data_IF_305792105999
#
_entry.id   IF_305792105999
#
_cell.length_a   1.000
_cell.length_b   1.000
_cell.length_c   1.000
_cell.angle_alpha   90.00
_cell.angle_beta   90.00
_cell.angle_gamma   90.00
#
_symmetry.space_group_name_H-M   'P 1'
#
loop_
_entity.id
_entity.type
_entity.pdbx_description
1 polymer ?
#
# COMPACT_ATOMS: atom_id res chain seq x y z
N UNK A 1 1.03 -16.79 -35.13
CA UNK A 1 1.44 -15.91 -34.02
C UNK A 1 0.66 -16.29 -32.77
N UNK A 2 -0.23 -15.11 -33.26
CA UNK A 2 -1.52 -15.05 -31.92
C UNK A 2 -2.14 -16.32 -30.95
N UNK A 3 -2.90 -17.66 -32.14
CA UNK A 3 -3.26 -18.52 -32.01
C UNK A 3 -2.02 -19.65 -31.04
N UNK A 4 -0.95 -19.41 -31.66
CA UNK A 4 0.30 -20.69 -31.17
C UNK A 4 0.48 -20.08 -29.79
N UNK A 5 0.72 -18.52 -29.83
CA UNK A 5 0.67 -18.03 -28.36
C UNK A 5 -0.44 -18.66 -27.02
N UNK A 6 -1.65 -18.24 -27.72
CA UNK A 6 -3.10 -18.95 -26.89
C UNK A 6 -2.79 -20.52 -26.66
N UNK A 7 -2.95 -21.22 -27.89
CA UNK A 7 -2.39 -22.27 -27.36
C UNK A 7 -1.49 -22.83 -26.55
N UNK A 8 -0.29 -22.06 -26.76
CA UNK A 8 0.99 -22.00 -25.70
C UNK A 8 0.35 -22.22 -24.20
N UNK A 9 -0.06 -20.88 -23.93
CA UNK A 9 -0.66 -20.65 -22.55
C UNK A 9 -1.88 -21.38 -21.83
N UNK A 10 -2.82 -21.40 -22.55
CA UNK A 10 -3.60 -22.97 -22.42
C UNK A 10 -3.19 -24.35 -21.91
N UNK A 11 -2.17 -24.53 -22.53
CA UNK A 11 -1.78 -26.34 -22.88
C UNK A 11 -1.27 -26.29 -21.56
N UNK A 12 -1.89 -26.78 -20.24
CA UNK A 12 -1.40 -27.53 -19.15
C UNK A 12 -0.10 -28.14 -19.28
N UNK A 13 1.60 -27.91 -18.84
CA UNK A 13 2.48 -28.75 -18.41
C UNK A 13 2.78 -28.74 -16.92
N UNK A 14 3.04 -30.03 -16.39
CA UNK A 14 3.58 -30.95 -15.27
C UNK A 14 4.81 -30.70 -15.38
N UNK A 15 5.67 -29.17 -15.25
CA UNK A 15 7.03 -29.20 -15.01
C UNK A 15 6.85 -29.31 -13.61
N UNK A 16 7.81 -30.25 -13.07
CA UNK A 16 8.30 -31.08 -11.60
C UNK A 16 9.15 -29.95 -10.49
N UNK A 17 10.42 -29.81 -11.51
CA UNK A 17 11.56 -29.21 -10.87
C UNK A 17 11.27 -27.59 -10.99
N UNK A 18 11.13 -27.00 -9.59
CA UNK A 18 11.01 -25.92 -8.96
C UNK A 18 12.09 -25.04 -10.01
N UNK A 19 13.05 -24.57 -10.34
CA UNK A 19 13.86 -24.02 -11.30
C UNK A 19 13.60 -24.01 -12.72
N UNK A 20 13.40 -25.14 -13.34
CA UNK A 20 12.27 -25.42 -14.51
C UNK A 20 10.91 -24.39 -14.46
N UNK A 21 10.57 -24.75 -13.56
CA UNK A 21 9.38 -24.30 -13.33
C UNK A 21 9.40 -22.51 -13.56
N UNK A 22 10.15 -21.39 -12.98
CA UNK A 22 10.76 -20.67 -12.94
C UNK A 22 10.54 -19.85 -14.43
N UNK A 23 11.78 -20.78 -14.98
CA UNK A 23 11.96 -20.69 -16.29
C UNK A 23 10.31 -20.56 -17.15
N UNK A 24 10.07 -21.66 -16.95
CA UNK A 24 8.65 -21.63 -18.19
C UNK A 24 7.80 -20.40 -17.63
N UNK A 25 7.46 -19.77 -16.71
CA UNK A 25 6.95 -18.89 -15.81
C UNK A 25 7.33 -17.55 -16.65
N UNK A 26 8.56 -17.38 -16.60
CA UNK A 26 9.12 -16.09 -17.34
C UNK A 26 9.03 -16.27 -19.19
N UNK A 27 8.99 -17.23 -19.35
CA UNK A 27 8.29 -17.64 -21.05
C UNK A 27 6.79 -17.51 -21.31
N UNK A 28 6.48 -17.75 -20.18
CA UNK A 28 5.11 -17.70 -20.05
C UNK A 28 4.39 -16.55 -20.08
N UNK A 29 5.40 -15.41 -19.06
CA UNK A 29 4.96 -14.57 -19.22
C UNK A 29 5.32 -13.31 -20.15
N UNK A 30 6.50 -13.73 -20.89
CA UNK A 30 6.89 -13.06 -22.11
C UNK A 30 5.66 -13.51 -23.34
N UNK A 31 4.80 -14.60 -23.40
CA UNK A 31 3.91 -15.53 -24.51
C UNK A 31 2.75 -14.40 -24.19
N UNK A 32 2.06 -14.24 -22.67
CA UNK A 32 1.66 -13.23 -22.22
C UNK A 32 1.32 -11.91 -22.46
N UNK A 33 2.29 -11.55 -22.30
CA UNK A 33 2.68 -9.95 -22.80
C UNK A 33 2.92 -9.67 -24.20
N UNK A 34 3.17 -10.49 -24.74
CA UNK A 34 3.23 -10.17 -26.50
C UNK A 34 2.03 -10.58 -27.02
N UNK A 35 0.46 -10.99 -26.15
CA UNK A 35 -0.52 -11.04 -26.59
C UNK A 35 -0.92 -9.38 -26.83
N UNK A 36 -0.56 -8.97 -25.94
CA UNK A 36 -1.37 -6.89 -25.70
C UNK A 36 -1.40 -6.57 -27.01
N UNK A 37 -0.36 -7.42 -28.11
CA UNK A 37 -0.28 -6.51 -29.79
C UNK A 37 -1.24 -6.50 -30.25
N UNK A 38 -2.46 -7.86 -29.82
CA UNK A 38 -3.84 -7.83 -30.78
C UNK A 38 -4.87 -7.49 -29.45
N UNK A 39 -5.03 -6.07 -29.11
CA UNK A 39 -6.18 -5.68 -28.36
C UNK A 39 -7.50 -5.88 -28.92
N UNK A 40 -7.85 -7.13 -29.01
CA UNK A 40 -9.47 -7.58 -29.38
C UNK A 40 -10.34 -7.75 -28.00
N UNK A 41 -11.54 -7.27 -28.18
CA UNK A 41 -12.65 -7.95 -27.65
C UNK A 41 -12.62 -9.46 -26.59
N UNK A 42 -12.30 -10.08 -27.72
CA UNK A 42 -12.21 -11.80 -27.79
C UNK A 42 -10.39 -12.42 -27.05
N UNK A 43 -9.68 -11.23 -27.28
CA UNK A 43 -8.36 -11.53 -26.63
C UNK A 43 -8.11 -11.02 -24.98
N UNK A 44 -9.40 -10.35 -25.11
CA UNK A 44 -9.38 -9.98 -23.29
C UNK A 44 -9.89 -10.31 -22.81
N UNK A 45 -11.07 -11.29 -23.23
CA UNK A 45 -11.66 -11.90 -22.60
C UNK A 45 -11.03 -13.37 -22.56
N UNK A 46 -9.94 -13.60 -23.35
CA UNK A 46 -8.95 -15.04 -23.20
C UNK A 46 -7.99 -14.66 -22.21
N UNK A 47 -7.40 -13.62 -22.36
CA UNK A 47 -6.99 -13.09 -21.09
C UNK A 47 -7.52 -13.02 -19.93
N UNK A 48 -8.10 -12.54 -19.61
CA UNK A 48 -9.60 -12.72 -18.29
C UNK A 48 -9.58 -13.63 -17.95
N UNK A 49 -9.82 -14.96 -19.04
CA UNK A 49 -10.17 -16.18 -18.17
C UNK A 49 -9.01 -17.15 -18.12
N UNK A 50 -7.90 -16.92 -18.76
CA UNK A 50 -6.61 -17.28 -18.30
C UNK A 50 -6.09 -17.05 -16.91
N UNK A 51 -6.15 -15.73 -16.77
CA UNK A 51 -6.41 -14.79 -15.53
C UNK A 51 -6.70 -16.10 -14.18
N UNK A 52 -8.32 -16.14 -14.47
CA UNK A 52 -8.80 -17.38 -13.09
C UNK A 52 -7.97 -18.65 -12.67
N UNK A 53 -6.91 -19.17 -13.81
CA UNK A 53 -6.38 -20.20 -13.24
C UNK A 53 -4.46 -20.01 -13.19
N UNK A 54 -4.44 -19.01 -13.77
CA UNK A 54 -3.05 -18.53 -13.68
C UNK A 54 -2.41 -17.06 -13.19
N UNK A 55 -1.56 -17.18 -12.19
CA UNK A 55 -0.76 -15.60 -12.28
C UNK A 55 0.22 -15.21 -12.67
N UNK A 56 0.52 -14.85 -13.69
CA UNK A 56 1.94 -14.38 -14.09
C UNK A 56 1.55 -12.52 -14.69
N UNK A 57 3.13 -11.72 -13.96
CA UNK A 57 3.63 -10.89 -14.32
C UNK A 57 3.51 -10.15 -15.76
N UNK A 58 3.38 -11.13 -16.65
CA UNK A 58 3.02 -10.97 -18.31
C UNK A 58 1.56 -10.78 -18.57
N UNK A 59 0.84 -11.78 -17.46
CA UNK A 59 -0.74 -11.83 -17.83
C UNK A 59 -1.61 -10.33 -17.49
N UNK A 60 -0.77 -9.76 -16.16
CA UNK A 60 -1.36 -8.64 -15.46
C UNK A 60 -0.51 -7.38 -16.15
N UNK A 61 0.63 -7.15 -17.40
CA UNK A 61 0.93 -6.14 -17.75
C UNK A 61 0.00 -6.35 -19.00
N UNK A 62 -0.04 -7.38 -19.81
CA UNK A 62 -1.18 -7.33 -21.07
C UNK A 62 -2.85 -6.85 -20.39
N UNK A 63 -3.02 -7.43 -19.34
CA UNK A 63 -4.47 -6.74 -19.03
C UNK A 63 -4.17 -5.43 -18.43
N UNK A 64 -3.23 -5.15 -18.13
CA UNK A 64 -3.71 -3.57 -17.97
C UNK A 64 -3.37 -2.21 -18.69
N UNK A 65 -2.79 -3.09 -19.91
CA UNK A 65 -3.60 -2.60 -21.02
C UNK A 65 -4.57 -2.07 -21.48
N UNK A 66 -5.60 -3.14 -21.69
CA UNK A 66 -6.84 -2.93 -21.53
C UNK A 66 -7.58 -1.92 -20.89
N UNK A 67 -6.93 -1.33 -19.49
CA UNK A 67 -7.24 -0.42 -18.72
C UNK A 67 -9.33 -0.53 -18.18
N UNK A 68 -8.96 -2.23 -17.99
CA UNK A 68 -10.59 -2.67 -17.63
C UNK A 68 -10.85 -2.89 -16.02
N UNK A 69 -11.74 -2.30 -15.60
CA UNK A 69 -12.46 -2.76 -13.99
C UNK A 69 -12.56 -3.98 -13.83
N UNK A 70 -13.03 -4.57 -15.34
CA UNK A 70 -13.20 -6.27 -15.44
C UNK A 70 -12.11 -6.88 -14.11
N UNK A 71 -10.79 -6.48 -14.40
CA UNK A 71 -8.98 -7.36 -13.87
C UNK A 71 -8.73 -6.56 -12.60
N UNK A 72 -9.52 -5.89 -11.75
CA UNK A 72 -9.33 -5.12 -10.40
C UNK A 72 -9.18 -6.49 -9.68
N UNK A 73 -9.94 -7.50 -9.84
CA UNK A 73 -9.77 -8.87 -8.98
C UNK A 73 -8.77 -9.71 -8.77
N UNK A 74 -8.08 -9.72 -10.25
CA UNK A 74 -6.86 -10.26 -10.42
C UNK A 74 -5.76 -9.52 -10.20
N UNK A 75 -5.97 -8.22 -9.97
CA UNK A 75 -4.72 -7.24 -9.59
C UNK A 75 -4.38 -6.87 -7.97
N UNK A 76 -5.89 -7.18 -7.36
CA UNK A 76 -5.91 -7.42 -6.04
C UNK A 76 -5.47 -8.69 -5.57
N UNK A 77 -5.46 -9.89 -5.67
CA UNK A 77 -4.59 -10.85 -5.70
C UNK A 77 -3.56 -10.91 -5.51
N UNK A 78 -3.08 -10.21 -6.67
CA UNK A 78 -1.48 -10.43 -6.97
C UNK A 78 -0.47 -9.47 -6.16
N UNK A 79 -1.27 -8.50 -5.40
CA UNK A 79 -0.67 -7.70 -4.35
C UNK A 79 -0.86 -8.29 -3.11
N UNK A 80 -0.87 -9.30 -2.65
CA UNK A 80 -0.71 -10.49 -1.93
C UNK A 80 0.43 -11.92 -1.73
N UNK A 81 1.51 -11.26 -3.06
CA UNK A 81 2.60 -12.11 -3.56
C UNK A 81 3.57 -11.29 -3.83
N UNK A 82 4.90 -11.47 -3.20
CA UNK A 82 5.77 -10.49 -3.45
C UNK A 82 5.96 -10.70 -4.94
N UNK A 83 6.02 -11.36 -5.09
CA UNK A 83 6.74 -11.49 -6.89
C UNK A 83 6.05 -10.84 -8.06
N UNK A 84 4.56 -10.49 -7.72
CA UNK A 84 3.48 -10.21 -8.76
C UNK A 84 3.53 -8.62 -8.27
N UNK A 85 3.41 -8.67 -6.73
CA UNK A 85 3.01 -6.59 -5.87
C UNK A 85 3.51 -5.90 -6.91
N UNK A 86 4.75 -5.29 -7.01
CA UNK A 86 5.07 -4.44 -7.77
C UNK A 86 4.77 -3.95 -9.38
N UNK A 87 3.95 -5.41 -9.89
CA UNK A 87 3.63 -5.17 -10.97
C UNK A 87 1.76 -4.87 -11.16
N UNK A 88 1.11 -5.50 -9.89
CA UNK A 88 0.00 -5.38 -9.83
C UNK A 88 -0.09 -3.74 -9.25
N UNK A 89 0.62 -3.33 -8.57
CA UNK A 89 0.85 -1.98 -8.05
C UNK A 89 0.67 -1.09 -8.95
N UNK A 90 1.29 -1.33 -10.10
CA UNK A 90 1.53 -0.40 -11.56
C UNK A 90 0.03 -0.48 -12.22
N UNK A 91 -0.28 -1.99 -12.28
CA UNK A 91 -1.92 -1.71 -12.95
C UNK A 91 -2.65 -1.24 -12.38
N UNK A 92 -3.16 -1.17 -11.08
CA UNK A 92 -3.87 -0.71 -10.04
C UNK A 92 -3.74 1.00 -10.30
N UNK A 93 -2.54 1.12 -10.27
CA UNK A 93 -2.30 2.76 -10.62
C UNK A 93 -2.73 3.49 -11.92
N UNK A 94 -2.14 2.19 -12.95
CA UNK A 94 -3.02 2.70 -14.35
C UNK A 94 -4.59 2.95 -14.64
N UNK A 95 -5.28 2.48 -13.88
CA UNK A 95 -6.89 2.36 -13.87
C UNK A 95 -6.95 3.16 -13.24
N UNK A 96 -6.20 3.71 -12.22
CA UNK A 96 -6.35 5.03 -11.69
C UNK A 96 -7.88 4.95 -10.77
N UNK A 97 -8.56 6.39 -10.78
CA UNK A 97 -9.73 6.96 -9.95
C UNK A 97 -11.01 5.25 -10.10
N UNK A 98 -10.59 4.65 -11.47
CA UNK A 98 -11.41 3.35 -11.13
C UNK A 98 -11.52 2.57 -10.31
N UNK A 99 -10.13 2.38 -9.81
CA UNK A 99 -9.65 0.79 -8.93
C UNK A 99 -9.78 0.94 -7.36
N UNK A 100 -10.34 2.63 -7.43
CA UNK A 100 -10.33 3.30 -5.73
C UNK A 100 -11.39 2.29 -4.57
N UNK A 101 -12.72 2.17 -5.41
CA UNK A 101 -13.31 1.61 -4.46
C UNK A 101 -12.63 0.19 -4.17
N UNK A 102 -12.47 -0.41 -5.19
CA UNK A 102 -11.45 -1.78 -4.67
C UNK A 102 -10.49 -1.62 -3.39
N UNK A 103 -9.47 -0.41 -3.84
CA UNK A 103 -8.35 -0.08 -2.96
C UNK A 103 -8.67 0.31 -1.54
N UNK A 104 -9.78 0.65 -1.87
CA UNK A 104 -10.04 1.15 -0.32
C UNK A 104 -10.98 0.07 0.55
N UNK A 105 -11.60 -0.75 0.27
CA UNK A 105 -11.75 -2.19 0.61
C UNK A 105 -10.72 -2.63 0.84
N UNK A 106 -10.22 -2.96 -0.07
CA UNK A 106 -8.86 -4.34 0.57
C UNK A 106 -7.58 -3.48 1.20
N UNK A 107 -7.41 -1.89 1.88
CA UNK A 107 -6.93 -1.36 2.82
C UNK A 107 -7.60 -1.21 4.45
N UNK A 108 -8.90 -1.75 4.05
CA UNK A 108 -9.47 -1.73 5.56
C UNK A 108 -9.93 -2.95 5.74
N UNK A 109 -9.77 -4.40 4.91
CA UNK A 109 -9.82 -5.65 5.14
C UNK A 109 -8.78 -6.74 5.21
N UNK A 110 -8.58 -6.85 6.64
CA UNK A 110 -7.72 -8.00 7.29
C UNK A 110 -8.31 -9.23 6.67
N UNK A 111 -7.03 -10.16 6.34
CA UNK A 111 -6.98 -11.53 5.90
C UNK A 111 -6.68 -12.48 6.84
N UNK A 112 -6.50 -13.69 7.00
CA UNK A 112 -8.31 -13.84 7.79
C UNK A 112 -8.78 -13.28 8.36
N UNK A 113 -10.37 -12.89 8.25
CA UNK A 113 -11.04 -11.89 9.48
C UNK A 113 -11.14 -12.69 10.63
N UNK A 114 -10.04 -13.42 11.30
CA UNK A 114 -9.57 -13.58 12.66
C UNK A 114 -8.67 -12.85 13.28
N UNK A 115 -8.60 -13.09 14.33
CA UNK A 115 -7.33 -12.24 15.33
C UNK A 115 -5.72 -12.15 14.39
N UNK A 116 -5.77 -12.58 14.15
CA UNK A 116 -4.15 -12.94 13.32
C UNK A 116 -4.51 -12.52 11.73
N UNK A 117 -4.26 -11.61 11.60
CA UNK A 117 -4.03 -10.94 9.78
C UNK A 117 -2.73 -12.12 9.73
N UNK A 118 -2.60 -12.09 8.07
CA UNK A 118 -1.11 -13.25 7.89
C UNK A 118 -0.39 -11.66 7.43
N UNK A 119 0.55 -12.24 7.07
CA UNK A 119 1.77 -10.94 6.18
C UNK A 119 1.13 -10.63 4.68
N UNK A 120 0.50 -11.73 4.13
CA UNK A 120 0.57 -11.23 2.53
C UNK A 120 -0.77 -10.07 2.48
N UNK A 121 -1.56 -10.12 3.22
CA UNK A 121 -2.73 -9.26 4.39
C UNK A 121 -2.56 -7.89 4.03
N UNK A 122 -1.78 -8.05 4.78
CA UNK A 122 -1.13 -6.79 5.61
C UNK A 122 0.05 -6.04 4.32
N UNK A 123 1.10 -6.76 3.55
CA UNK A 123 1.48 -6.15 2.22
C UNK A 123 0.37 -5.77 1.41
N UNK A 124 -0.64 -6.58 0.71
CA UNK A 124 -1.91 -6.25 -0.05
C UNK A 124 -2.56 -4.32 0.80
N UNK A 125 -2.44 -4.49 2.00
CA UNK A 125 -3.52 -3.40 2.27
C UNK A 125 -2.24 -2.18 2.13
N UNK A 126 -1.03 -2.24 3.03
CA UNK A 126 -0.22 -1.51 2.77
C UNK A 126 0.13 -0.70 1.57
N UNK A 127 0.33 -1.82 0.44
CA UNK A 127 0.01 -1.57 -1.21
C UNK A 127 -1.25 -0.89 -1.55
N UNK A 128 -1.88 -1.12 -1.27
CA UNK A 128 -3.36 -0.85 -1.28
C UNK A 128 -3.27 0.88 -0.76
N UNK A 129 -2.75 1.20 0.17
CA UNK A 129 -2.68 2.21 0.46
C UNK A 129 -1.65 3.29 -0.10
N UNK A 130 -0.93 2.50 -0.51
CA UNK A 130 0.52 3.65 -1.51
C UNK A 130 -0.26 4.20 -2.73
N UNK A 131 -0.78 2.59 -3.08
CA UNK A 131 -1.65 3.13 -4.42
C UNK A 131 -2.78 4.47 -4.29
N UNK A 132 -3.39 4.28 -3.40
CA UNK A 132 -4.61 5.63 -2.67
C UNK A 132 -3.42 6.75 -2.74
N UNK A 133 -2.62 7.13 -2.23
CA UNK A 133 -2.07 8.03 -2.14
C UNK A 133 -1.43 8.98 -2.74
N UNK A 134 -1.35 7.99 -4.22
CA UNK A 134 -0.67 8.41 -5.68
C UNK A 134 -2.10 8.91 -6.16
N UNK A 135 -3.03 7.69 -6.43
CA UNK A 135 -4.05 8.40 -7.04
C UNK A 135 -5.64 9.46 -6.31
N UNK A 136 -5.02 9.37 -5.12
CA UNK A 136 -6.01 10.36 -4.61
C UNK A 136 -7.40 9.58 -4.09
N UNK A 137 -8.08 10.18 -3.40
CA UNK A 137 -9.40 9.61 -2.54
C UNK A 137 -10.35 10.61 -2.40
N UNK A 138 -11.78 10.72 -2.26
CA UNK A 138 -12.71 11.13 -2.07
C UNK A 138 -13.28 11.54 -0.75
N UNK A 139 -13.48 12.47 -0.30
CA UNK A 139 -13.95 12.62 1.20
C UNK A 139 -15.13 11.58 1.89
N UNK A 140 -15.56 10.99 1.08
CA UNK A 140 -16.62 9.68 1.36
C UNK A 140 -15.78 8.26 1.61
N UNK A 141 -14.69 8.12 1.11
CA UNK A 141 -13.74 7.29 0.96
C UNK A 141 -12.50 7.30 2.16
N UNK A 142 -12.33 8.87 2.30
CA UNK A 142 -11.95 8.92 3.72
C UNK A 142 -12.50 9.14 5.03
N UNK A 143 -14.16 8.66 4.78
CA UNK A 143 -14.94 8.10 5.91
C UNK A 143 -14.74 6.68 6.68
N UNK A 144 -14.51 5.84 5.35
CA UNK A 144 -13.76 4.65 5.45
C UNK A 144 -12.61 4.23 6.05
N UNK A 145 -11.42 4.88 5.25
CA UNK A 145 -10.40 4.90 5.38
C UNK A 145 -9.50 5.09 6.72
N UNK A 146 -10.65 6.26 7.62
CA UNK A 146 -10.11 6.92 9.14
C UNK A 146 -10.07 5.80 10.10
N UNK A 147 -10.63 5.09 9.91
CA UNK A 147 -10.81 3.94 11.12
C UNK A 147 -9.24 2.97 11.19
N UNK A 148 -8.08 2.67 9.89
CA UNK A 148 -7.06 2.86 9.58
C UNK A 148 -5.96 3.58 10.52
N UNK A 149 -6.57 5.02 11.34
CA UNK A 149 -5.53 5.55 11.96
C UNK A 149 -5.39 4.62 13.39
N UNK A 150 -6.45 3.77 13.68
CA UNK A 150 -6.22 3.01 15.14
C UNK A 150 -5.49 1.51 14.71
N UNK A 151 -5.16 1.48 13.52
CA UNK A 151 -4.37 0.22 13.32
C UNK A 151 -3.23 -0.29 14.12
N UNK A 152 -2.78 -1.32 14.35
CA UNK A 152 -1.78 -1.75 14.89
C UNK A 152 -0.65 -1.70 13.98
N UNK A 153 -0.79 -1.99 12.62
CA UNK A 153 0.46 -1.91 12.07
C UNK A 153 1.13 -0.44 11.49
N UNK A 154 1.89 0.14 11.68
CA UNK A 154 2.14 1.50 11.82
C UNK A 154 2.79 2.56 10.53
N UNK A 155 2.44 1.10 9.08
CA UNK A 155 2.53 1.65 7.98
C UNK A 155 1.34 2.09 7.73
N UNK A 156 0.33 1.53 8.29
CA UNK A 156 -1.17 1.92 7.86
C UNK A 156 -1.29 2.91 8.39
N UNK A 157 -1.37 3.07 9.54
CA UNK A 157 -1.42 4.23 10.17
C UNK A 157 -0.70 5.76 9.89
N UNK A 158 0.65 5.67 9.18
CA UNK A 158 1.31 6.74 8.66
C UNK A 158 0.88 7.00 7.02
N UNK A 159 0.58 5.70 6.13
CA UNK A 159 -0.23 6.31 4.92
C UNK A 159 -1.84 6.70 5.05
N UNK A 160 -2.02 6.47 6.12
CA UNK A 160 -3.69 6.95 6.50
C UNK A 160 -3.70 8.48 6.34
N UNK A 161 -2.99 8.41 7.14
CA UNK A 161 -2.52 9.92 8.09
C UNK A 161 -2.12 10.64 7.01
N UNK A 162 -1.24 10.24 6.00
CA UNK A 162 -0.57 10.86 4.80
C UNK A 162 -1.84 11.44 3.78
N UNK A 163 -3.02 10.09 3.65
CA UNK A 163 -3.76 10.57 2.54
C UNK A 163 -4.84 11.14 3.43
N UNK A 164 -5.47 10.80 4.38
CA UNK A 164 -6.54 11.74 5.47
C UNK A 164 -6.20 13.43 5.68
N UNK A 165 -4.97 14.11 5.99
CA UNK A 165 -4.63 15.11 5.66
C UNK A 165 -5.33 16.15 5.32
N UNK A 166 -5.46 15.99 4.21
CA UNK A 166 -6.15 17.39 3.43
C UNK A 166 -7.53 17.04 3.40
N UNK A 167 -8.39 16.17 3.73
CA UNK A 167 -9.78 15.61 4.17
C UNK A 167 -10.20 15.41 5.59
N UNK A 168 -9.37 15.47 6.40
CA UNK A 168 -9.42 15.36 7.90
C UNK A 168 -10.56 16.06 8.68
N UNK A 169 -10.89 15.90 9.61
CA UNK A 169 -11.76 16.95 10.47
C UNK A 169 -10.89 17.44 11.43
N UNK A 170 -11.44 17.96 12.20
CA UNK A 170 -10.05 18.65 13.29
C UNK A 170 -10.32 17.28 14.25
N UNK A 171 -11.09 16.48 14.54
CA UNK A 171 -10.96 15.35 15.47
C UNK A 171 -10.33 14.22 14.49
N UNK A 172 -9.92 14.02 13.46
CA UNK A 172 -9.20 13.38 12.61
C UNK A 172 -8.08 13.66 13.12
N UNK A 173 -7.61 14.54 12.45
CA UNK A 173 -6.41 15.62 12.97
C UNK A 173 -5.66 15.48 14.28
N UNK A 174 -6.55 15.76 15.20
CA UNK A 174 -6.36 15.40 16.40
C UNK A 174 -5.81 14.32 16.76
N UNK A 175 -6.39 13.20 16.23
CA UNK A 175 -6.28 11.74 16.18
C UNK A 175 -5.04 11.39 15.64
N UNK A 176 -4.91 11.57 14.39
CA UNK A 176 -3.67 11.70 13.69
C UNK A 176 -1.86 11.50 14.58
N UNK A 177 -2.31 12.89 14.97
CA UNK A 177 -1.33 13.69 15.74
C UNK A 177 -1.02 12.72 17.12
N UNK A 178 -1.96 12.70 17.38
CA UNK A 178 -1.95 11.33 19.12
C UNK A 178 -1.35 10.18 18.84
N UNK A 179 -1.38 9.58 17.74
CA UNK A 179 -1.12 8.28 16.76
C UNK A 179 0.62 8.42 16.64
N UNK A 180 0.48 9.35 15.88
CA UNK A 180 1.76 9.66 14.97
C UNK A 180 3.23 10.25 16.66
N UNK A 181 2.37 10.98 17.07
CA UNK A 181 3.71 11.65 18.68
C UNK A 181 3.64 10.23 19.26
N UNK A 182 2.83 9.15 19.18
CA UNK A 182 2.81 7.23 20.00
C UNK A 182 3.87 6.52 19.23
N UNK A 183 3.69 6.37 17.79
CA UNK A 183 4.62 5.67 17.04
C UNK A 183 5.62 6.39 16.79
N UNK A 184 6.28 7.39 17.04
CA UNK A 184 7.83 8.07 16.92
C UNK A 184 8.52 7.82 17.57
N UNK A 185 8.66 6.95 18.48
CA UNK A 185 9.79 6.56 19.30
C UNK A 185 10.07 5.07 19.37
N UNK A 186 8.92 4.14 18.37
CA UNK A 186 9.07 2.85 18.44
C UNK A 186 9.15 2.63 16.57
N UNK A 187 9.08 3.41 15.79
CA UNK A 187 8.47 3.77 14.56
C UNK A 187 10.14 2.81 13.67
N UNK A 188 10.15 2.01 12.90
CA UNK A 188 10.97 1.49 11.92
C UNK A 188 12.01 3.03 11.11
N UNK A 189 13.39 3.07 11.42
CA UNK A 189 13.74 4.37 10.78
C UNK A 189 13.03 4.80 9.28
N UNK A 190 12.71 3.99 8.62
CA UNK A 190 12.33 4.33 7.32
C UNK A 190 10.93 5.15 7.34
N UNK A 191 10.13 4.99 8.50
CA UNK A 191 9.06 5.99 8.57
C UNK A 191 8.98 7.44 9.18
N UNK A 192 10.11 7.40 10.27
CA UNK A 192 10.33 8.58 11.31
C UNK A 192 10.07 9.52 10.28
N UNK A 193 11.19 9.69 9.08
CA UNK A 193 10.96 11.42 8.54
C UNK A 193 9.62 11.70 8.36
N UNK A 194 8.86 10.59 7.44
CA UNK A 194 7.04 10.70 7.46
C UNK A 194 6.28 11.62 8.53
N UNK A 195 7.14 10.95 9.59
CA UNK A 195 5.57 10.96 10.87
C UNK A 195 6.09 12.14 11.60
N UNK A 196 7.13 12.61 11.04
CA UNK A 196 8.37 14.03 11.71
C UNK A 196 7.30 14.97 10.92
N UNK A 197 7.47 14.58 9.71
CA UNK A 197 6.89 15.46 8.11
C UNK A 197 5.19 15.41 8.34
N UNK A 198 4.62 14.66 8.70
CA UNK A 198 3.01 14.61 9.23
C UNK A 198 2.91 15.65 10.37
N UNK A 199 3.82 15.22 11.41
CA UNK A 199 3.35 16.29 12.39
C UNK A 199 3.61 17.52 12.41
N UNK A 200 4.45 18.19 11.45
CA UNK A 200 4.68 19.31 11.32
C UNK A 200 3.76 19.97 10.25
N UNK A 201 2.70 19.01 9.83
CA UNK A 201 1.92 19.33 8.76
C UNK A 201 0.56 19.60 10.13
N UNK A 202 0.42 18.90 10.92
CA UNK A 202 -0.17 19.20 11.78
C UNK A 202 0.08 19.91 13.12
N UNK A 203 0.67 21.09 12.59
CA UNK A 203 1.79 21.99 13.89
C UNK A 203 0.29 22.61 15.07
N UNK A 204 -0.87 22.79 14.39
CA UNK A 204 -2.07 23.24 15.52
C UNK A 204 -2.67 22.45 16.44
N UNK A 205 -2.60 21.11 16.00
CA UNK A 205 -2.84 20.00 16.98
C UNK A 205 -1.99 19.46 18.12
N UNK A 206 -0.66 19.21 17.27
CA UNK A 206 0.04 18.95 17.92
C UNK A 206 1.21 19.60 18.62
N UNK A 207 1.34 21.28 18.11
CA UNK A 207 2.66 21.88 18.96
C UNK A 207 2.40 22.14 20.77
N UNK A 208 1.07 21.81 21.03
CA UNK A 208 1.63 21.87 22.63
C UNK A 208 1.49 20.72 23.27
N UNK A 209 1.41 19.58 22.61
CA UNK A 209 1.36 18.00 23.00
C UNK A 209 2.95 17.57 23.04
N UNK A 210 3.17 18.07 21.61
CA UNK A 210 5.05 18.07 21.82
C UNK A 210 5.62 18.85 22.90
N UNK A 211 5.24 19.84 23.12
CA UNK A 211 5.83 20.66 24.22
C UNK A 211 5.30 20.09 25.59
N UNK A 212 4.55 19.45 26.13
CA UNK A 212 4.32 18.83 27.29
C UNK A 212 5.02 17.69 27.21
N UNK A 213 5.00 16.69 26.35
CA UNK A 213 6.20 15.17 26.28
C UNK A 213 7.48 15.60 26.62
N UNK A 214 7.84 16.70 25.87
CA UNK A 214 9.47 17.09 25.74
C UNK A 214 9.66 17.80 27.17
N UNK A 215 8.69 18.24 27.77
CA UNK A 215 8.91 18.83 29.54
C UNK A 215 8.70 17.69 30.09
N UNK A 216 7.79 16.78 30.04
CA UNK A 216 8.00 15.33 30.81
C UNK A 216 8.87 14.98 31.00
N UNK A 217 10.06 14.43 29.37
CA UNK A 217 10.68 13.68 29.41
C UNK A 217 12.01 14.24 29.74
N UNK A 218 12.11 15.57 29.66
CA UNK A 218 13.76 16.78 30.00
C UNK A 218 13.52 16.51 31.81
N UNK A 219 12.49 16.12 32.15
CA UNK A 219 12.55 15.83 33.94
C UNK A 219 13.07 14.69 34.01
N UNK A 220 13.85 13.94 33.30
CA UNK A 220 14.57 12.38 33.25
C UNK A 220 15.41 12.46 33.75
N UNK A 221 16.44 11.62 34.37
CA UNK A 221 17.64 11.93 34.62
C UNK A 221 18.99 12.30 33.53
N UNK A 222 20.01 12.40 33.36
CA UNK A 222 20.93 12.61 32.13
C UNK A 222 20.96 12.13 31.21
N UNK A 223 21.50 10.42 31.82
CA UNK A 223 22.07 9.66 30.56
C UNK A 223 20.78 9.33 30.31
N UNK A 224 19.62 9.11 30.61
CA UNK A 224 18.21 8.29 30.32
C UNK A 224 17.74 9.26 29.01
N UNK A 225 18.00 10.54 29.25
CA UNK A 225 17.72 11.31 28.21
C UNK A 225 18.75 11.51 27.41
N UNK A 226 19.53 11.35 27.40
CA UNK A 226 20.91 10.83 26.20
C UNK A 226 20.50 9.83 25.15
N UNK A 227 19.94 9.07 25.66
CA UNK A 227 19.64 7.60 25.00
C UNK A 227 17.92 7.85 25.07
N UNK A 228 17.22 8.64 25.35
CA UNK A 228 15.87 8.58 24.45
C UNK A 228 15.64 9.44 23.05
N UNK A 229 15.36 8.35 22.14
CA UNK A 229 15.45 8.68 20.62
C UNK A 229 13.91 9.00 20.43
N UNK A 230 12.88 9.09 21.18
CA UNK A 230 11.93 9.96 21.64
C UNK A 230 11.86 11.15 21.50
N UNK A 231 12.52 11.75 22.53
CA UNK A 231 13.07 13.26 22.72
C UNK A 231 13.77 13.68 22.03
N UNK A 232 15.04 13.15 21.25
CA UNK A 232 15.73 13.52 20.12
C UNK A 232 14.37 13.84 18.65
N UNK A 233 13.49 12.60 18.80
CA UNK A 233 12.84 13.04 17.66
C UNK A 233 11.82 14.01 17.64
N UNK A 234 11.43 14.30 19.07
CA UNK A 234 10.53 14.90 19.67
C UNK A 234 10.96 16.97 19.44
N UNK A 235 11.83 17.21 19.48
CA UNK A 235 12.82 17.78 19.41
C UNK A 235 13.36 18.34 18.10
N UNK A 236 13.38 17.42 17.16
CA UNK A 236 13.51 17.44 15.71
C UNK A 236 11.97 18.06 14.56
N UNK A 237 11.10 17.76 15.38
CA UNK A 237 9.75 17.56 14.70
C UNK A 237 9.44 19.91 15.41
N UNK A 238 9.78 19.84 16.81
CA UNK A 238 9.69 21.23 17.11
C UNK A 238 10.67 22.40 16.76
N UNK A 239 11.74 21.79 16.49
CA UNK A 239 12.57 22.59 15.32
C UNK A 239 12.20 22.95 13.96
N UNK A 240 11.40 22.30 13.57
CA UNK A 240 10.70 22.45 12.18
C UNK A 240 9.62 22.88 11.85
N UNK A 241 8.64 22.88 13.53
CA UNK A 241 7.91 23.35 13.44
C UNK A 241 7.98 25.04 13.72
N UNK A 242 9.04 25.24 14.81
CA UNK A 242 9.23 26.73 14.80
C UNK A 242 9.90 27.48 13.42
N UNK A 243 9.93 26.81 12.41
CA UNK A 243 10.51 27.22 11.38
C UNK A 243 9.78 27.47 9.81
N UNK A 244 8.86 26.60 9.96
CA UNK A 244 7.35 26.64 9.00
C UNK A 244 6.44 27.55 8.90
#
# INVERSE_FOLDING_TARGET
AKDVLLEYLFHERGTVDPEDRFGEEAVESAAARSLAAWPDEEMFRSLLKLSERRMLNGLIDALAAYERPETIPYFERALEDDFYRATAERALQRLGQVACPALVRSAVTPRPASLLENPSSIERRRSALRILNEIGITRQQWEILRELLHDPDEELVVGASRLGLPLASPEDRMTMARRLMALLASAPWHLQEDIEGLLVALRDESAQRIAAEIAKKMTQPGHIRAMDEGLRALLRVKRRVEKA
#
